data_IF_653532605904
#
_entry.id   IF_653532605904
#
_cell.length_a   1.000
_cell.length_b   1.000
_cell.length_c   1.000
_cell.angle_alpha   90.00
_cell.angle_beta   90.00
_cell.angle_gamma   90.00
#
_symmetry.space_group_name_H-M   'P 1'
#
loop_
_entity.id
_entity.type
_entity.pdbx_description
1 polymer ?
#
# COMPACT_ATOMS: atom_id res chain seq x y z
N UNK A 1 -64.47 29.96 -58.06
CA UNK A 1 -64.78 30.92 -56.98
C UNK A 1 -63.37 30.22 -56.29
N UNK A 2 -62.01 31.17 -55.87
CA UNK A 2 -62.38 32.61 -55.19
C UNK A 2 -62.76 32.47 -54.03
N UNK A 3 -61.37 33.03 -52.96
CA UNK A 3 -60.77 34.20 -53.28
C UNK A 3 -59.45 33.79 -52.62
N UNK A 4 -58.94 34.82 -52.25
CA UNK A 4 -57.19 35.65 -51.65
C UNK A 4 -56.99 35.81 -50.17
N UNK A 5 -56.16 35.60 -49.68
CA UNK A 5 -55.57 36.93 -48.23
C UNK A 5 -55.67 36.03 -47.40
N UNK A 6 -54.60 36.65 -45.94
CA UNK A 6 -52.65 37.30 -46.21
C UNK A 6 -53.22 37.85 -45.01
N UNK A 7 -51.75 37.46 -44.10
CA UNK A 7 -50.81 38.80 -42.94
C UNK A 7 -51.05 38.18 -41.77
N UNK A 8 -49.80 38.06 -40.87
CA UNK A 8 -49.51 38.25 -39.62
C UNK A 8 -49.87 40.13 -39.05
N UNK A 9 -48.96 40.15 -37.76
CA UNK A 9 -48.67 39.29 -36.72
C UNK A 9 -48.83 40.16 -35.11
N UNK A 10 -48.72 39.86 -33.70
CA UNK A 10 -48.49 40.40 -32.45
C UNK A 10 -47.85 39.95 -31.85
N UNK A 11 -46.51 39.97 -31.55
CA UNK A 11 -46.03 40.54 -30.01
C UNK A 11 -46.54 40.39 -28.88
N UNK A 12 -46.05 40.06 -27.66
CA UNK A 12 -44.47 40.74 -26.86
C UNK A 12 -43.48 40.24 -26.39
N UNK A 13 -42.19 40.72 -26.67
CA UNK A 13 -40.81 40.58 -25.64
C UNK A 13 -41.09 41.03 -24.23
N UNK A 14 -40.13 41.34 -23.49
CA UNK A 14 -38.61 40.73 -23.95
C UNK A 14 -37.61 40.31 -22.48
N UNK A 15 -36.12 39.77 -22.57
CA UNK A 15 -34.89 40.86 -22.57
C UNK A 15 -34.28 41.00 -21.87
N UNK A 16 -33.11 40.73 -21.37
CA UNK A 16 -32.04 41.06 -22.32
C UNK A 16 -30.80 39.63 -21.67
N UNK A 17 -30.00 39.06 -22.55
CA UNK A 17 -28.41 39.77 -22.96
C UNK A 17 -27.68 40.86 -22.51
N UNK A 18 -26.48 40.32 -22.46
CA UNK A 18 -25.48 40.01 -23.74
C UNK A 18 -24.09 40.08 -22.84
N UNK A 19 -23.09 39.48 -23.15
CA UNK A 19 -22.52 39.23 -24.34
C UNK A 19 -21.08 38.60 -24.37
N UNK A 20 -19.83 38.08 -25.32
CA UNK A 20 -18.92 37.51 -25.70
C UNK A 20 -17.94 38.75 -26.29
N UNK A 21 -16.43 38.14 -25.70
CA UNK A 21 -15.37 39.17 -26.55
C UNK A 21 -14.18 38.24 -26.32
N UNK A 22 -13.54 37.99 -27.42
CA UNK A 22 -11.82 37.65 -27.46
C UNK A 22 -11.03 38.86 -28.42
N UNK A 23 -9.75 38.72 -28.39
CA UNK A 23 -8.59 39.16 -29.32
C UNK A 23 -7.38 39.21 -29.13
N UNK A 24 -6.26 38.32 -29.18
CA UNK A 24 -5.10 38.47 -29.62
C UNK A 24 -3.73 39.00 -29.26
N UNK A 25 -3.05 39.67 -29.56
CA UNK A 25 -1.16 39.61 -28.53
C UNK A 25 -0.53 40.82 -29.42
N UNK A 26 0.70 40.88 -28.19
CA UNK A 26 1.82 42.00 -28.59
C UNK A 26 1.68 43.06 -28.13
N UNK A 27 3.04 43.90 -28.18
CA UNK A 27 4.22 43.60 -26.73
C UNK A 27 4.78 44.53 -26.38
N UNK A 28 5.05 44.22 -25.09
CA UNK A 28 6.12 44.90 -24.12
C UNK A 28 5.95 46.57 -22.94
N UNK A 29 7.00 46.16 -22.76
CA UNK A 29 7.35 48.02 -21.45
C UNK A 29 6.76 48.17 -20.17
N UNK A 30 7.16 47.16 -19.08
CA UNK A 30 7.84 47.56 -18.03
C UNK A 30 7.15 49.05 -17.72
N UNK A 31 6.42 49.12 -16.10
CA UNK A 31 7.47 49.31 -15.05
C UNK A 31 7.11 48.74 -13.69
N UNK A 32 7.42 48.73 -12.72
CA UNK A 32 7.68 48.16 -11.36
C UNK A 32 6.53 49.23 -10.75
N UNK A 33 5.85 48.66 -9.52
CA UNK A 33 5.22 49.48 -8.18
C UNK A 33 4.80 47.85 -7.35
N UNK A 34 5.67 47.50 -6.20
CA UNK A 34 5.66 46.37 -5.14
C UNK A 34 4.61 46.65 -4.68
N UNK A 35 3.66 45.42 -4.26
CA UNK A 35 2.64 45.58 -3.26
C UNK A 35 3.77 43.89 -2.21
N UNK A 36 4.34 44.02 -1.36
CA UNK A 36 4.75 43.21 -0.61
C UNK A 36 3.95 42.53 0.53
N UNK A 37 2.74 41.80 0.33
CA UNK A 37 2.45 41.03 1.68
C UNK A 37 3.65 40.00 2.00
N UNK A 38 3.59 40.19 3.56
CA UNK A 38 4.18 39.85 3.88
C UNK A 38 3.77 38.01 4.32
N UNK A 39 3.97 37.23 3.82
CA UNK A 39 4.11 35.81 3.72
C UNK A 39 5.53 35.22 4.91
N UNK A 40 4.96 35.25 5.80
CA UNK A 40 5.96 34.61 6.74
C UNK A 40 6.54 33.42 6.54
N UNK A 41 7.36 33.15 5.75
CA UNK A 41 8.10 31.94 5.21
C UNK A 41 9.17 31.46 6.01
N UNK A 42 8.31 30.56 7.42
CA UNK A 42 9.17 29.73 8.31
C UNK A 42 9.33 28.59 7.13
N UNK A 43 10.60 28.64 6.75
CA UNK A 43 11.13 27.38 5.96
C UNK A 43 10.73 25.63 6.96
N UNK A 44 9.98 25.05 6.54
CA UNK A 44 9.83 23.42 7.01
C UNK A 44 10.96 22.83 6.11
N UNK A 45 11.18 21.47 7.13
CA UNK A 45 12.83 19.92 6.55
C UNK A 45 11.99 19.73 5.36
N UNK A 46 12.50 19.23 4.86
CA UNK A 46 11.93 18.37 3.56
C UNK A 46 11.81 17.09 4.38
N UNK A 47 10.55 16.74 4.49
CA UNK A 47 10.14 15.43 5.16
C UNK A 47 10.32 14.50 4.26
N UNK A 48 10.55 13.11 5.05
CA UNK A 48 11.41 11.90 4.08
C UNK A 48 9.75 11.21 2.98
N UNK A 49 9.94 10.78 2.05
CA UNK A 49 9.53 9.65 1.23
C UNK A 49 9.22 8.51 2.60
N UNK A 50 8.00 7.53 1.86
CA UNK A 50 7.97 6.51 3.00
C UNK A 50 8.07 5.28 1.59
N UNK A 51 7.89 4.09 2.23
CA UNK A 51 7.97 3.08 1.09
C UNK A 51 8.16 1.55 1.99
N UNK A 52 7.55 0.53 1.44
CA UNK A 52 7.06 -0.85 2.14
C UNK A 52 6.72 -1.50 1.35
N UNK A 53 7.67 -2.87 2.08
CA UNK A 53 6.80 -4.13 1.53
C UNK A 53 5.02 -3.94 1.87
N UNK A 54 4.20 -3.27 0.77
CA UNK A 54 3.13 -3.57 0.66
C UNK A 54 2.23 -2.50 1.76
N UNK A 55 2.14 -1.47 2.96
CA UNK A 55 2.27 -0.74 3.67
C UNK A 55 1.56 0.61 3.20
N UNK A 56 1.70 0.55 1.85
CA UNK A 56 1.73 2.13 1.13
C UNK A 56 1.30 3.37 1.47
N UNK A 57 2.23 4.32 1.76
CA UNK A 57 2.02 5.50 2.66
C UNK A 57 1.66 6.66 1.35
N UNK A 58 0.69 7.50 1.76
CA UNK A 58 0.33 8.36 0.93
C UNK A 58 0.69 9.58 0.78
N UNK A 59 0.90 10.33 -0.14
CA UNK A 59 0.98 12.00 0.39
C UNK A 59 -0.10 12.71 0.58
N UNK A 60 0.14 13.65 0.98
CA UNK A 60 -1.13 14.70 2.00
C UNK A 60 -2.19 14.99 1.02
N UNK A 61 -2.79 14.14 -0.42
CA UNK A 61 -3.96 14.50 -1.22
C UNK A 61 -4.17 13.49 -1.14
N UNK A 62 -3.55 12.07 -1.11
CA UNK A 62 -4.35 11.04 -1.14
C UNK A 62 -3.98 10.15 -2.75
N UNK A 63 -2.99 10.52 -3.76
CA UNK A 63 -2.30 9.98 -4.78
C UNK A 63 -1.81 9.14 -4.29
N UNK A 64 -1.73 8.27 -5.97
CA UNK A 64 -1.20 6.49 -5.93
C UNK A 64 0.04 8.07 -6.93
N UNK A 65 0.87 8.55 -6.33
CA UNK A 65 2.38 8.65 -7.01
C UNK A 65 3.44 7.87 -6.11
N UNK A 66 4.07 7.22 -6.94
CA UNK A 66 5.93 7.35 -6.61
C UNK A 66 6.30 7.80 -7.64
N UNK A 67 7.10 8.89 -7.28
CA UNK A 67 7.92 10.04 -8.68
C UNK A 67 8.80 8.54 -8.53
N UNK A 68 9.08 8.51 -10.42
CA UNK A 68 9.81 7.82 -11.18
C UNK A 68 11.62 8.61 -11.13
N UNK A 69 11.74 8.73 -9.84
CA UNK A 69 13.19 9.27 -10.19
C UNK A 69 13.85 9.42 -8.47
N UNK A 70 15.17 9.44 -8.52
CA UNK A 70 16.04 9.71 -7.02
C UNK A 70 15.43 8.78 -6.16
N UNK A 71 16.18 7.11 -6.08
CA UNK A 71 16.08 6.41 -5.09
C UNK A 71 15.25 5.93 -4.59
N UNK A 72 15.28 4.60 -4.40
CA UNK A 72 14.41 3.22 -3.65
C UNK A 72 15.23 4.11 -2.41
N UNK A 73 13.95 3.77 -1.17
CA UNK A 73 13.85 3.78 -0.12
C UNK A 73 14.14 2.38 0.41
N UNK A 74 15.15 1.96 1.58
CA UNK A 74 15.34 0.38 2.20
C UNK A 74 13.96 0.17 2.54
N UNK A 75 13.48 -1.20 2.30
CA UNK A 75 11.94 -1.98 2.70
C UNK A 75 12.33 -3.01 2.97
N UNK A 76 11.58 -3.51 3.92
CA UNK A 76 11.80 -5.13 4.72
C UNK A 76 10.39 -5.77 4.37
N UNK A 77 10.60 -6.90 3.98
CA UNK A 77 9.07 -8.12 3.90
C UNK A 77 9.46 -9.24 4.28
N UNK A 78 8.72 -9.66 5.57
CA UNK A 78 8.82 -10.84 5.81
C UNK A 78 7.46 -12.13 5.95
N UNK A 79 8.41 -13.12 6.27
CA UNK A 79 7.01 -14.08 5.46
C UNK A 79 6.81 -15.21 6.73
N UNK A 80 6.61 -16.82 6.64
CA UNK A 80 6.52 -17.50 7.34
C UNK A 80 7.78 -18.05 7.94
N UNK A 81 9.11 -17.92 7.16
CA UNK A 81 10.48 -19.19 7.56
C UNK A 81 11.77 -17.81 6.87
N UNK A 82 11.50 -16.48 6.26
CA UNK A 82 12.19 -15.83 5.82
C UNK A 82 11.82 -14.37 5.41
N UNK A 83 12.84 -13.67 5.78
CA UNK A 83 12.76 -12.38 5.22
C UNK A 83 13.86 -11.37 4.33
N UNK A 84 13.13 -10.95 2.99
CA UNK A 84 13.94 -9.89 2.06
C UNK A 84 14.21 -8.71 2.55
N UNK A 85 15.11 -7.64 2.21
CA UNK A 85 15.16 -6.65 2.13
C UNK A 85 15.50 -6.66 0.72
N UNK A 86 15.14 -4.89 0.44
CA UNK A 86 15.00 -4.49 -0.80
C UNK A 86 16.05 -3.00 -0.04
N UNK A 87 17.03 -2.93 -0.68
CA UNK A 87 17.88 -2.22 -0.53
C UNK A 87 18.22 -0.54 -1.79
N UNK A 88 18.32 0.72 -1.26
CA UNK A 88 18.28 1.76 -2.10
C UNK A 88 19.15 1.99 -3.34
N UNK A 89 19.97 1.19 -3.82
CA UNK A 89 20.36 1.08 -5.17
C UNK A 89 19.58 -0.23 -5.80
N UNK A 90 18.54 -0.81 -5.55
CA UNK A 90 17.74 -1.48 -6.64
C UNK A 90 17.80 -3.41 -5.83
N UNK A 91 18.87 -3.21 -5.32
CA UNK A 91 19.35 -4.78 -4.79
C UNK A 91 18.78 -5.17 -3.77
N UNK A 92 18.36 -6.58 -3.98
CA UNK A 92 17.79 -7.13 -3.11
C UNK A 92 18.80 -8.46 -1.94
N UNK A 93 18.29 -9.01 -1.20
CA UNK A 93 19.13 -9.83 0.01
C UNK A 93 18.03 -10.74 0.54
N UNK A 94 18.05 -12.00 0.74
CA UNK A 94 16.97 -12.84 1.80
C UNK A 94 17.62 -13.73 2.70
N UNK A 95 17.09 -13.48 3.94
CA UNK A 95 17.66 -14.74 4.80
C UNK A 95 16.55 -15.31 5.31
N UNK A 96 16.90 -16.74 6.10
CA UNK A 96 15.83 -17.53 6.44
C UNK A 96 15.99 -18.87 6.03
N UNK A 97 14.84 -19.47 5.60
CA UNK A 97 14.73 -21.05 5.20
C UNK A 97 15.17 -20.86 3.47
N UNK A 98 16.28 -21.62 2.97
CA UNK A 98 17.15 -21.63 2.18
C UNK A 98 16.16 -21.13 0.83
N UNK A 99 15.01 -22.31 0.54
CA UNK A 99 14.81 -22.46 -0.52
C UNK A 99 13.39 -21.18 -1.10
N UNK A 100 13.69 -20.57 -0.08
CA UNK A 100 12.76 -19.14 -0.38
C UNK A 100 13.60 -17.60 -0.34
N UNK A 101 14.99 -18.29 -0.03
CA UNK A 101 15.96 -16.77 -0.33
C UNK A 101 16.72 -17.06 -1.78
N UNK A 102 16.29 -17.87 -2.41
CA UNK A 102 17.26 -18.05 -3.98
C UNK A 102 16.52 -16.93 -4.62
N UNK A 103 17.44 -15.75 -4.57
CA UNK A 103 17.06 -14.51 -5.06
C UNK A 103 17.71 -14.66 -6.75
N UNK A 104 17.28 -14.48 -7.77
CA UNK A 104 17.94 -14.89 -9.10
C UNK A 104 18.70 -13.63 -9.41
N UNK A 105 19.91 -14.01 -9.76
CA UNK A 105 20.89 -13.20 -10.16
C UNK A 105 20.92 -12.01 -10.75
N UNK A 106 19.81 -11.92 -11.99
CA UNK A 106 19.82 -11.28 -13.17
C UNK A 106 18.24 -10.37 -13.19
N UNK A 107 17.52 -10.06 -11.67
CA UNK A 107 16.28 -9.99 -11.49
C UNK A 107 16.55 -8.55 -12.09
N UNK A 108 17.35 -7.75 -12.50
CA UNK A 108 17.41 -6.63 -12.61
C UNK A 108 17.17 -5.16 -11.59
N UNK A 109 16.81 -3.80 -11.75
CA UNK A 109 16.25 -3.21 -10.72
C UNK A 109 15.03 -3.95 -10.20
N UNK A 110 14.82 -3.70 -8.62
CA UNK A 110 13.72 -3.95 -8.19
C UNK A 110 12.91 -2.83 -7.67
N UNK A 111 12.02 -2.51 -8.19
CA UNK A 111 11.32 -1.42 -7.68
C UNK A 111 10.41 -1.56 -6.57
N UNK A 112 9.41 -2.87 -6.53
CA UNK A 112 8.88 -3.15 -5.10
C UNK A 112 9.14 -4.73 -4.88
N UNK A 113 8.74 -5.30 -3.85
CA UNK A 113 8.84 -6.73 -3.30
C UNK A 113 8.06 -6.71 -2.35
N UNK A 114 7.74 -8.16 -2.08
CA UNK A 114 6.35 -8.72 -1.38
C UNK A 114 6.58 -10.28 -0.89
N UNK A 115 6.66 -10.36 -0.05
CA UNK A 115 7.11 -12.02 0.29
C UNK A 115 5.92 -12.44 1.52
N UNK A 116 5.94 -13.33 1.53
CA UNK A 116 4.84 -13.92 2.60
C UNK A 116 5.50 -15.22 2.70
N UNK A 117 4.22 -16.58 3.23
CA UNK A 117 4.61 -17.80 3.49
C UNK A 117 5.49 -19.04 2.98
N UNK A 118 5.14 -18.67 1.46
CA UNK A 118 6.44 -19.74 0.85
C UNK A 118 6.68 -18.83 -0.76
N UNK A 119 6.44 -17.70 -1.26
CA UNK A 119 7.57 -17.61 -1.72
C UNK A 119 6.99 -15.60 -1.49
N UNK A 120 8.41 -15.47 -2.71
CA UNK A 120 8.47 -14.14 -2.90
C UNK A 120 8.61 -13.04 -4.51
N UNK A 121 7.46 -12.15 -4.65
CA UNK A 121 7.28 -11.59 -5.55
C UNK A 121 7.64 -10.24 -5.64
N UNK A 122 8.03 -9.71 -6.75
CA UNK A 122 8.64 -8.67 -7.11
C UNK A 122 8.87 -7.51 -8.04
N UNK A 123 8.35 -6.70 -7.99
CA UNK A 123 8.13 -5.89 -9.33
C UNK A 123 9.16 -4.91 -9.67
N UNK A 124 9.57 -4.92 -11.13
CA UNK A 124 10.99 -4.72 -11.75
C UNK A 124 10.67 -2.86 -12.21
N UNK A 125 11.90 -2.02 -12.40
CA UNK A 125 11.75 -0.89 -13.27
C UNK A 125 10.53 -1.21 -14.72
N UNK A 126 9.90 -0.60 -15.05
CA UNK A 126 9.24 -0.98 -16.00
C UNK A 126 7.80 -1.93 -15.99
N UNK A 127 7.68 -2.19 -14.74
CA UNK A 127 5.84 -2.78 -14.29
C UNK A 127 5.91 -4.18 -14.50
N UNK A 128 7.13 -5.09 -15.06
CA UNK A 128 7.17 -6.59 -15.42
C UNK A 128 7.61 -7.16 -13.54
N UNK A 129 6.47 -8.12 -13.24
CA UNK A 129 6.40 -9.22 -11.82
C UNK A 129 7.68 -10.56 -12.20
N UNK A 130 8.36 -10.26 -11.23
CA UNK A 130 8.99 -11.87 -11.07
C UNK A 130 8.70 -12.68 -9.82
N UNK A 131 8.13 -13.83 -10.04
CA UNK A 131 7.76 -14.40 -8.77
C UNK A 131 8.78 -15.89 -8.18
N UNK A 132 9.42 -16.53 -7.22
CA UNK A 132 10.21 -17.19 -7.13
C UNK A 132 10.50 -17.74 -5.15
N UNK A 133 10.65 -19.32 -5.31
CA UNK A 133 10.19 -19.67 -3.80
C UNK A 133 9.34 -21.26 -4.32
N UNK A 134 8.74 -21.71 -3.41
CA UNK A 134 7.44 -22.31 -3.46
C UNK A 134 6.77 -21.97 -4.32
N UNK A 135 6.67 -22.95 -5.76
CA UNK A 135 5.21 -22.97 -6.65
C UNK A 135 4.15 -24.25 -6.79
N UNK A 136 3.80 -24.29 -5.99
CA UNK A 136 2.88 -25.95 -5.17
C UNK A 136 1.49 -25.51 -6.22
N UNK A 137 1.22 -24.43 -5.96
CA UNK A 137 -0.86 -23.59 -6.48
C UNK A 137 -0.46 -23.12 -7.52
N UNK A 138 0.53 -22.94 -7.96
CA UNK A 138 0.83 -21.86 -8.96
C UNK A 138 0.76 -20.31 -8.65
N UNK A 139 1.30 -20.37 -7.07
CA UNK A 139 1.76 -18.75 -6.89
C UNK A 139 2.83 -18.23 -7.47
N UNK A 140 3.73 -18.67 -7.81
CA UNK A 140 4.57 -18.05 -8.71
C UNK A 140 4.53 -18.03 -10.16
N UNK A 141 3.23 -18.46 -11.12
CA UNK A 141 2.84 -18.39 -12.26
C UNK A 141 2.46 -17.14 -13.17
N UNK A 142 3.37 -16.28 -12.95
CA UNK A 142 2.59 -15.10 -13.46
C UNK A 142 1.81 -15.14 -14.68
N UNK A 143 1.06 -14.64 -14.98
CA UNK A 143 0.09 -14.86 -16.34
C UNK A 143 0.55 -14.04 -17.61
N UNK A 144 1.04 -14.38 -18.80
CA UNK A 144 1.80 -14.05 -19.57
C UNK A 144 0.87 -12.66 -20.50
N UNK A 145 -0.73 -12.42 -19.75
CA UNK A 145 -1.11 -11.68 -20.58
C UNK A 145 -1.68 -10.07 -19.30
N UNK A 146 -0.99 -11.08 -18.01
CA UNK A 146 -0.85 -9.64 -16.69
C UNK A 146 -0.40 -7.87 -17.01
N UNK A 147 0.48 -7.86 -18.26
CA UNK A 147 0.97 -6.12 -18.50
C UNK A 147 1.13 -5.32 -17.40
N UNK A 148 1.61 -4.63 -17.47
CA UNK A 148 2.59 -3.67 -16.68
C UNK A 148 1.63 -3.57 -15.53
N UNK A 149 2.42 -3.75 -14.48
CA UNK A 149 2.45 -3.38 -12.63
C UNK A 149 2.52 -2.79 -12.04
N UNK A 150 1.97 -2.33 -10.76
CA UNK A 150 2.23 -1.14 -10.26
C UNK A 150 2.41 -1.62 -8.90
N UNK A 151 1.80 -2.74 -8.23
CA UNK A 151 2.31 -3.19 -7.08
C UNK A 151 1.95 -4.91 -7.00
N UNK A 152 2.54 -5.72 -6.02
CA UNK A 152 2.04 -7.05 -5.75
C UNK A 152 1.80 -6.85 -4.16
N UNK A 153 0.77 -8.00 -3.88
CA UNK A 153 0.77 -8.24 -2.60
C UNK A 153 0.64 -9.81 -2.47
N UNK A 154 1.55 -10.60 -2.15
CA UNK A 154 1.93 -12.28 -1.62
C UNK A 154 0.70 -12.53 -0.67
N UNK A 155 0.05 -13.34 -0.81
CA UNK A 155 -0.41 -14.56 0.55
C UNK A 155 0.22 -15.59 0.97
N UNK A 156 -0.36 -16.42 1.57
CA UNK A 156 0.29 -17.87 1.54
C UNK A 156 0.31 -18.45 0.49
N UNK A 157 -0.34 -18.85 -0.55
CA UNK A 157 -0.58 -19.68 -1.68
C UNK A 157 -0.78 -18.70 -3.04
N UNK A 158 -0.95 -17.77 -3.17
CA UNK A 158 -1.76 -17.05 -4.12
C UNK A 158 -0.98 -15.62 -4.05
N UNK A 159 -0.80 -14.99 -4.94
CA UNK A 159 -0.02 -13.80 -5.55
C UNK A 159 -1.14 -12.64 -6.09
N UNK A 160 -1.52 -11.50 -5.21
CA UNK A 160 -2.17 -10.63 -5.88
C UNK A 160 -1.71 -9.04 -6.73
N UNK A 161 -1.47 -8.78 -8.09
CA UNK A 161 -1.18 -7.86 -8.29
C UNK A 161 -2.05 -6.69 -8.86
N UNK A 162 -1.97 -5.48 -8.42
CA UNK A 162 -2.59 -4.31 -8.96
C UNK A 162 -2.13 -3.71 -10.05
N UNK A 163 -3.01 -3.57 -11.60
CA UNK A 163 -2.36 -3.59 -13.33
C UNK A 163 -2.07 -1.97 -13.00
N UNK A 164 -1.51 -1.61 -14.24
CA UNK A 164 -1.38 0.10 -14.56
C UNK A 164 -2.77 0.49 -14.97
N UNK A 165 -3.67 -0.11 -15.41
CA UNK A 165 -5.05 0.35 -15.49
C UNK A 165 -5.99 0.15 -14.25
N UNK A 166 -5.44 -0.22 -13.15
CA UNK A 166 -5.97 0.08 -11.89
C UNK A 166 -7.06 -1.54 -11.27
N UNK A 167 -6.99 -2.47 -12.54
CA UNK A 167 -7.25 -3.33 -12.80
C UNK A 167 -6.39 -4.53 -11.58
N UNK A 168 -7.35 -5.15 -10.46
CA UNK A 168 -6.64 -6.51 -9.68
C UNK A 168 -6.86 -8.06 -10.71
N UNK A 169 -5.74 -8.28 -10.63
CA UNK A 169 -5.55 -10.22 -11.20
C UNK A 169 -4.62 -10.77 -9.95
N UNK A 170 -5.47 -11.43 -9.37
CA UNK A 170 -5.00 -12.57 -8.46
C UNK A 170 -4.69 -13.91 -9.19
N UNK A 171 -3.74 -14.45 -8.69
CA UNK A 171 -3.31 -15.67 -9.51
C UNK A 171 -2.30 -16.92 -8.19
N UNK A 172 -2.65 -17.98 -8.78
CA UNK A 172 -2.18 -19.30 -7.89
C UNK A 172 -3.08 -19.91 -7.50
N UNK A 173 -3.36 -20.12 -5.88
CA UNK A 173 -4.05 -21.04 -5.34
C UNK A 173 -5.75 -20.86 -5.91
N UNK A 174 -6.47 -21.84 -5.89
CA UNK A 174 -7.82 -21.25 -6.78
C UNK A 174 -9.21 -20.97 -5.65
N UNK A 175 -10.35 -20.56 -6.06
CA UNK A 175 -11.35 -20.07 -5.50
C UNK A 175 -11.64 -20.26 -3.57
N UNK A 176 -11.62 -19.59 -2.75
CA UNK A 176 -12.15 -18.36 -2.88
C UNK A 176 -11.31 -16.95 -3.24
N UNK A 177 -10.04 -17.31 -2.76
CA UNK A 177 -8.90 -16.09 -3.13
C UNK A 177 -8.18 -15.56 -5.08
N UNK A 178 -8.61 -16.68 -5.72
CA UNK A 178 -8.67 -15.91 -6.96
C UNK A 178 -9.70 -15.57 -7.97
N UNK A 179 -10.94 -16.10 -7.58
CA UNK A 179 -12.21 -15.45 -7.65
C UNK A 179 -12.54 -13.88 -7.04
N UNK A 180 -11.63 -12.97 -8.15
CA UNK A 180 -11.65 -11.64 -7.79
C UNK A 180 -13.40 -11.06 -8.12
N UNK A 181 -13.59 -10.33 -7.59
CA UNK A 181 -15.35 -9.40 -7.71
C UNK A 181 -15.45 -8.91 -9.10
N UNK A 182 -16.38 -8.79 -9.60
CA UNK A 182 -16.25 -8.24 -10.63
C UNK A 182 -16.30 -6.68 -10.75
N UNK A 183 -17.40 -5.96 -9.34
CA UNK A 183 -17.71 -5.10 -9.39
C UNK A 183 -16.58 -4.31 -8.47
N UNK A 184 -15.10 -4.79 -8.25
CA UNK A 184 -14.31 -3.79 -7.68
C UNK A 184 -14.16 -2.25 -8.08
N UNK A 185 -13.99 -2.19 -9.70
CA UNK A 185 -13.90 -0.52 -10.21
C UNK A 185 -11.99 -0.86 -9.97
N UNK A 186 -11.45 0.68 -9.91
CA UNK A 186 -10.41 0.87 -9.74
C UNK A 186 -9.85 0.75 -8.19
N UNK A 187 -8.81 -0.29 -8.44
CA UNK A 187 -8.02 -0.50 -7.34
C UNK A 187 -6.94 0.68 -6.81
N UNK A 188 -6.87 0.69 -5.56
CA UNK A 188 -5.78 2.12 -5.23
C UNK A 188 -4.61 1.02 -4.20
N UNK A 189 -5.05 -0.01 -3.95
CA UNK A 189 -4.29 -0.60 -3.51
C UNK A 189 -4.86 -1.95 -2.50
N UNK A 190 -4.00 -3.29 -2.54
CA UNK A 190 -4.39 -4.80 -2.26
C UNK A 190 -2.84 -5.11 -0.99
N UNK A 191 -4.01 -5.96 -0.47
CA UNK A 191 -2.96 -6.47 1.10
C UNK A 191 -3.56 -8.04 0.92
N UNK A 192 -2.64 -9.06 0.90
CA UNK A 192 -3.41 -10.21 0.89
C UNK A 192 -2.51 -10.81 2.51
N UNK A 193 -3.75 -12.01 2.73
CA UNK A 193 -3.40 -12.61 4.03
C UNK A 193 -2.91 -13.36 3.85
N UNK A 194 -3.13 -14.88 4.77
CA UNK A 194 -2.86 -16.25 4.58
C UNK A 194 -3.92 -16.59 3.50
N UNK A 195 -5.68 -16.20 3.60
CA UNK A 195 -6.45 -16.86 3.15
C UNK A 195 -7.34 -15.98 2.35
N UNK A 196 -7.04 -14.54 2.62
CA UNK A 196 -8.07 -13.79 2.08
C UNK A 196 -7.09 -12.77 1.66
N UNK A 197 -7.71 -11.56 0.69
CA UNK A 197 -7.44 -10.05 0.12
C UNK A 197 -8.06 -9.00 0.77
N UNK A 198 -8.00 -8.07 0.75
CA UNK A 198 -8.63 -6.59 0.92
C UNK A 198 -7.53 -5.72 0.02
N UNK A 199 -8.47 -4.99 -0.89
CA UNK A 199 -8.69 -4.06 -1.61
C UNK A 199 -8.94 -2.46 -1.02
N UNK A 200 -8.46 -1.47 -1.13
CA UNK A 200 -9.03 -0.06 -1.02
C UNK A 200 -9.33 0.33 -2.57
N UNK A 201 -10.46 1.01 -2.57
CA UNK A 201 -10.83 1.09 -3.87
C UNK A 201 -10.64 2.80 -3.60
N UNK A 202 -10.82 3.18 -5.54
CA UNK A 202 -10.32 4.64 -5.61
C UNK A 202 -11.47 6.03 -4.70
N UNK A 203 -12.48 5.07 -4.42
CA UNK A 203 -13.73 5.89 -3.34
C UNK A 203 -13.07 6.05 -1.73
N UNK A 204 -11.98 5.45 -1.18
CA UNK A 204 -11.28 5.06 -0.31
C UNK A 204 -12.03 3.95 0.52
N UNK A 205 -13.38 3.02 -0.14
CA UNK A 205 -13.99 1.97 0.60
C UNK A 205 -12.72 0.99 0.70
N UNK A 206 -12.98 -0.07 1.67
CA UNK A 206 -12.55 -1.21 1.67
C UNK A 206 -13.49 -2.28 1.50
N UNK A 207 -12.51 -3.47 0.52
CA UNK A 207 -13.35 -4.36 -0.01
C UNK A 207 -12.63 -5.89 0.40
N UNK A 208 -13.23 -6.87 1.06
CA UNK A 208 -11.98 -8.33 1.28
C UNK A 208 -12.47 -9.12 1.05
N UNK A 209 -12.23 -9.86 0.15
CA UNK A 209 -12.32 -11.37 -0.40
C UNK A 209 -11.69 -12.57 -0.05
N UNK A 210 -12.08 -13.73 -0.13
CA UNK A 210 -11.73 -15.00 0.64
C UNK A 210 -12.25 -15.86 1.51
N UNK A 211 -11.27 -17.07 2.09
CA UNK A 211 -11.71 -16.78 3.38
C UNK A 211 -12.14 -15.96 4.60
N UNK A 212 -13.18 -16.03 5.26
CA UNK A 212 -13.69 -15.27 5.98
C UNK A 212 -13.81 -16.26 7.31
N UNK A 213 -13.18 -17.25 7.84
CA UNK A 213 -13.97 -18.11 8.52
C UNK A 213 -14.10 -17.49 9.86
N UNK A 214 -12.76 -16.97 10.49
CA UNK A 214 -12.75 -16.07 11.77
C UNK A 214 -13.49 -14.56 11.43
N UNK A 215 -13.76 -14.23 9.89
CA UNK A 215 -14.75 -12.82 10.16
C UNK A 215 -13.67 -11.77 9.88
N UNK A 216 -12.31 -12.64 9.43
CA UNK A 216 -11.47 -11.26 8.20
C UNK A 216 -11.92 -10.80 7.23
N UNK A 217 -13.22 -10.94 6.45
CA UNK A 217 -13.19 -10.38 5.22
C UNK A 217 -14.66 -10.00 6.00
N UNK A 218 -15.15 -9.54 7.02
CA UNK A 218 -16.34 -8.92 7.95
C UNK A 218 -16.04 -7.27 7.76
N UNK A 219 -15.67 -6.81 7.15
CA UNK A 219 -15.83 -4.91 6.88
C UNK A 219 -16.60 -4.37 7.67
N UNK A 220 -16.42 -3.45 8.58
CA UNK A 220 -17.10 -2.73 10.01
C UNK A 220 -18.03 -1.82 9.17
N UNK A 221 -19.41 -2.20 9.42
CA UNK A 221 -19.90 -1.21 8.20
C UNK A 221 -19.95 0.50 8.66
N UNK A 222 -19.66 0.64 10.05
CA UNK A 222 -18.75 2.37 10.31
C UNK A 222 -17.47 2.50 9.99
N UNK A 223 -16.66 1.59 9.73
CA UNK A 223 -15.15 1.60 9.14
C UNK A 223 -14.98 3.15 8.04
N UNK A 224 -15.89 3.35 7.16
CA UNK A 224 -15.73 4.49 6.24
C UNK A 224 -14.33 4.74 5.51
N UNK A 225 -14.01 5.95 4.67
CA UNK A 225 -13.33 5.99 3.94
C UNK A 225 -11.67 5.07 4.63
N UNK A 226 -10.61 4.45 4.28
CA UNK A 226 -9.55 3.99 4.24
C UNK A 226 -8.63 4.71 3.48
N UNK A 227 -6.86 4.85 3.99
CA UNK A 227 -6.19 5.53 3.53
C UNK A 227 -5.29 3.95 2.89
N UNK A 228 -5.24 2.97 3.73
CA UNK A 228 -4.45 2.43 3.94
C UNK A 228 -5.02 0.76 4.68
N UNK A 229 -4.09 -0.58 4.16
CA UNK A 229 -5.21 -1.77 4.99
C UNK A 229 -3.74 -2.59 4.99
N UNK A 230 -3.65 -3.30 5.94
CA UNK A 230 -2.57 -5.03 6.07
C UNK A 230 -3.55 -5.90 6.64
N UNK A 231 -3.76 -7.26 5.63
CA UNK A 231 -4.22 -8.36 5.96
C UNK A 231 -3.22 -9.26 6.78
N UNK A 232 -3.24 -9.57 7.51
CA UNK A 232 -2.50 -10.57 8.38
C UNK A 232 -2.86 -11.98 8.29
N UNK A 233 -2.43 -13.17 9.29
CA UNK A 233 -3.07 -14.68 9.07
C UNK A 233 -4.19 -14.82 9.04
N UNK A 234 -5.36 -14.11 9.84
CA UNK A 234 -6.85 -14.50 10.46
C UNK A 234 -7.02 -12.92 10.53
N UNK A 235 -6.62 -12.24 10.70
CA UNK A 235 -7.52 -10.42 10.27
C UNK A 235 -6.83 -9.79 9.63
N UNK A 236 -6.99 -8.30 9.72
CA UNK A 236 -7.36 -7.34 8.63
C UNK A 236 -7.23 -5.80 9.85
N UNK A 237 -6.26 -5.29 9.12
CA UNK A 237 -6.42 -4.05 10.29
C UNK A 237 -6.29 -2.45 9.03
N UNK A 238 -6.73 -1.85 9.24
CA UNK A 238 -7.11 -0.55 8.10
C UNK A 238 -6.94 0.83 8.96
N UNK A 239 -5.77 1.53 8.17
CA UNK A 239 -6.00 2.94 8.93
C UNK A 239 -7.04 3.90 8.45
N UNK A 240 -7.82 4.28 9.00
CA UNK A 240 -9.06 5.55 8.88
C UNK A 240 -8.77 6.76 7.99
N UNK A 241 -9.56 7.45 7.31
CA UNK A 241 -8.92 9.13 7.16
C UNK A 241 -8.81 10.07 8.29
N UNK A 242 -9.24 9.42 9.34
CA UNK A 242 -9.18 9.99 10.52
C UNK A 242 -7.65 9.68 11.48
N UNK A 243 -6.82 8.59 11.07
CA UNK A 243 -5.69 8.11 11.16
C UNK A 243 -5.51 7.68 12.09
N UNK A 244 -7.03 6.65 12.65
CA UNK A 244 -7.38 5.90 13.43
C UNK A 244 -6.92 4.55 13.33
N UNK A 245 -6.58 3.32 13.52
CA UNK A 245 -6.24 2.19 13.07
C UNK A 245 -7.76 1.25 13.99
N UNK A 246 -8.04 0.59 12.82
CA UNK A 246 -9.12 -0.83 13.31
C UNK A 246 -8.53 -1.67 12.40
N UNK A 247 -8.78 -3.02 13.75
CA UNK A 247 -8.80 -4.24 13.48
C UNK A 247 -10.01 -4.94 13.52
N UNK A 248 -9.91 -6.17 12.99
CA UNK A 248 -11.05 -7.13 12.75
C UNK A 248 -10.67 -8.26 12.01
N UNK A 249 -11.38 -9.56 12.42
CA UNK A 249 -11.04 -11.32 12.21
C UNK A 249 -10.89 -11.80 13.70
N UNK A 250 -9.74 -12.54 13.63
CA UNK A 250 -9.79 -13.52 14.54
C UNK A 250 -8.99 -12.69 15.50
N UNK A 251 -9.17 -12.94 16.55
CA UNK A 251 -8.26 -12.20 17.93
C UNK A 251 -7.58 -13.09 19.33
N UNK A 252 -7.38 -14.09 19.34
CA UNK A 252 -8.03 -15.65 20.34
C UNK A 252 -6.63 -15.02 20.76
N UNK A 253 -5.38 -14.37 20.12
CA UNK A 253 -3.89 -13.72 20.51
C UNK A 253 -4.22 -12.36 21.03
N UNK A 254 -5.17 -11.66 20.49
CA UNK A 254 -5.24 -10.33 20.82
C UNK A 254 -4.48 -9.40 19.80
N UNK A 255 -4.47 -10.27 18.67
CA UNK A 255 -4.07 -9.25 17.17
C UNK A 255 -5.21 -8.12 16.55
N UNK A 256 -6.49 -8.30 17.39
CA UNK A 256 -7.24 -6.99 16.85
C UNK A 256 -7.39 -5.77 18.23
N UNK A 257 -6.98 -5.96 19.03
CA UNK A 257 -7.11 -5.37 20.58
C UNK A 257 -6.03 -4.19 20.26
N UNK A 258 -6.23 -3.31 19.56
CA UNK A 258 -5.81 -1.88 19.30
C UNK A 258 -5.43 -1.17 20.20
N UNK A 259 -4.66 -0.75 20.72
CA UNK A 259 -4.07 -0.24 22.15
C UNK A 259 -4.88 1.30 21.89
N UNK A 260 -5.46 1.92 23.38
CA UNK A 260 -6.06 2.63 23.55
C UNK A 260 -5.48 3.96 23.77
N UNK A 261 -4.19 4.19 23.70
CA UNK A 261 -3.36 5.04 23.80
C UNK A 261 -2.39 5.21 22.24
N UNK A 262 -2.62 4.47 21.23
CA UNK A 262 -1.61 4.17 20.34
C UNK A 262 -1.68 5.39 19.12
N UNK A 263 -2.91 6.34 19.65
CA UNK A 263 -2.58 7.25 18.78
C UNK A 263 -3.14 7.38 16.94
N UNK A 264 -2.64 8.35 16.73
CA UNK A 264 -2.82 8.66 14.85
C UNK A 264 -1.73 7.52 14.48
N UNK A 265 -1.90 6.58 13.74
CA UNK A 265 -0.93 5.68 13.14
C UNK A 265 -0.87 6.38 11.53
N UNK A 266 0.84 6.03 11.04
CA UNK A 266 1.43 6.39 9.87
C UNK A 266 0.79 5.33 8.79
N UNK A 267 1.25 3.71 9.18
CA UNK A 267 1.69 2.59 8.80
C UNK A 267 1.51 1.17 9.56
N UNK A 268 1.01 0.28 8.91
CA UNK A 268 0.93 -0.83 9.57
C UNK A 268 0.89 -1.99 8.93
N UNK A 269 1.30 -3.35 9.81
CA UNK A 269 1.50 -4.60 8.99
C UNK A 269 0.79 -5.24 10.29
N UNK A 270 0.00 -6.11 9.49
CA UNK A 270 -0.35 -7.40 10.34
C UNK A 270 0.52 -8.51 9.79
N UNK A 271 0.65 -9.08 10.95
CA UNK A 271 1.47 -10.71 10.29
C UNK A 271 0.39 -11.77 10.83
N UNK A 272 0.90 -13.18 11.13
CA UNK A 272 -0.06 -14.54 11.67
C UNK A 272 -0.82 -13.93 12.65
N UNK A 273 -0.50 -13.50 13.69
CA UNK A 273 -0.60 -13.35 15.20
C UNK A 273 -0.84 -12.35 15.65
N UNK A 274 -0.29 -11.62 15.48
CA UNK A 274 0.36 -10.19 16.07
C UNK A 274 0.02 -8.60 14.72
N UNK A 275 -0.26 -7.73 15.11
CA UNK A 275 -0.26 -6.21 14.57
C UNK A 275 0.79 -5.29 14.82
N UNK A 276 1.52 -4.73 13.83
CA UNK A 276 2.80 -3.83 14.30
C UNK A 276 2.58 -2.61 13.85
N UNK A 277 2.25 -1.49 14.32
CA UNK A 277 1.86 0.18 14.32
C UNK A 277 2.72 1.22 13.96
N UNK A 278 3.07 1.71 12.61
CA UNK A 278 3.95 2.78 13.16
C UNK A 278 3.09 4.31 13.28
N UNK A 279 3.25 5.21 14.94
CA UNK A 279 2.81 6.25 14.88
C UNK A 279 3.52 7.26 14.29
N UNK A 280 2.43 8.13 13.90
CA UNK A 280 2.91 9.50 13.43
C UNK A 280 4.23 10.10 14.00
N UNK A 281 4.46 9.64 15.27
CA UNK A 281 6.03 9.98 15.97
C UNK A 281 7.05 9.36 15.40
N UNK A 282 6.77 8.04 14.56
CA UNK A 282 8.24 7.20 13.89
C UNK A 282 8.05 6.54 15.50
N UNK A 283 7.25 5.89 16.54
CA UNK A 283 7.59 5.31 17.77
C UNK A 283 6.74 3.87 16.41
N UNK A 284 7.34 2.71 16.85
CA UNK A 284 6.81 1.26 16.46
C UNK A 284 6.31 0.96 17.93
N UNK A 285 4.75 -0.06 17.80
CA UNK A 285 3.86 -0.37 18.53
C UNK A 285 3.49 -1.82 18.02
N UNK A 286 3.70 -2.78 19.06
CA UNK A 286 3.15 -3.97 18.82
C UNK A 286 2.51 -4.56 19.34
N UNK A 287 1.58 -5.31 19.29
CA UNK A 287 0.29 -6.14 20.07
C UNK A 287 -0.18 -6.99 19.69
N UNK A 288 -1.10 -8.00 20.58
CA UNK A 288 -1.17 -9.32 20.06
C UNK A 288 -0.57 -10.81 20.47
N UNK A 289 -0.22 -11.90 19.77
CA UNK A 289 0.91 -12.79 20.34
C UNK A 289 2.36 -12.41 20.52
N UNK A 290 2.41 -12.13 22.06
CA UNK A 290 4.12 -12.05 22.26
C UNK A 290 5.34 -13.77 22.88
N UNK A 291 4.53 -14.59 22.32
CA UNK A 291 4.79 -15.77 23.15
C UNK A 291 6.49 -16.01 22.43
N UNK A 292 6.92 -15.36 21.18
CA UNK A 292 8.41 -15.39 20.53
C UNK A 292 8.79 -14.70 20.76
N UNK A 293 8.68 -13.52 20.87
CA UNK A 293 9.15 -12.68 21.44
C UNK A 293 8.51 -11.37 20.21
N UNK A 294 7.74 -11.54 19.53
CA UNK A 294 7.55 -10.67 17.92
C UNK A 294 7.24 -9.29 18.40
N UNK A 295 6.25 -8.99 19.38
CA UNK A 295 6.33 -7.46 20.19
C UNK A 295 7.58 -6.83 20.69
N UNK A 296 8.18 -7.39 21.36
CA UNK A 296 9.08 -7.21 22.14
C UNK A 296 9.82 -6.12 21.28
N UNK A 297 9.43 -4.81 21.15
CA UNK A 297 10.23 -3.94 20.21
C UNK A 297 10.82 -3.47 21.23
N UNK A 298 12.38 -3.29 20.61
CA UNK A 298 13.84 -2.94 20.77
C UNK A 298 13.58 -1.31 21.49
N UNK A 299 14.33 -1.47 22.95
CA UNK A 299 13.82 0.04 23.58
C UNK A 299 14.97 1.06 22.86
N UNK A 300 15.83 0.87 22.09
CA UNK A 300 16.95 1.75 21.16
C UNK A 300 16.52 1.54 19.81
N UNK A 301 15.20 1.08 19.23
CA UNK A 301 14.81 0.84 18.28
C UNK A 301 14.64 2.65 17.63
N UNK A 302 14.41 3.34 18.19
CA UNK A 302 14.24 4.69 17.79
C UNK A 302 13.11 4.95 16.64
N UNK A 303 13.35 5.66 15.81
CA UNK A 303 12.29 6.14 14.71
C UNK A 303 12.25 4.87 13.62
N UNK A 304 10.97 4.78 12.59
CA UNK A 304 11.35 4.12 12.17
C UNK A 304 10.35 4.15 10.76
N UNK A 305 11.11 3.70 9.38
CA UNK A 305 10.29 4.27 8.22
C UNK A 305 9.06 3.23 7.67
N UNK A 306 9.67 1.96 7.90
CA UNK A 306 8.75 0.81 7.69
C UNK A 306 8.96 -0.38 8.73
N UNK A 307 7.57 -1.24 8.70
CA UNK A 307 7.60 -2.42 9.18
C UNK A 307 7.25 -3.28 8.84
N UNK A 308 7.39 -4.68 8.61
CA UNK A 308 6.98 -6.23 8.15
C UNK A 308 6.95 -7.21 9.82
N UNK A 309 5.54 -7.41 9.58
CA UNK A 309 5.57 -8.83 10.76
C UNK A 309 5.28 -10.32 9.94
N UNK A 310 5.84 -11.05 10.17
CA UNK A 310 5.89 -12.26 9.46
C UNK A 310 4.93 -13.29 10.29
N UNK A 311 5.28 -14.55 10.51
CA UNK A 311 4.68 -15.52 10.75
C UNK A 311 4.65 -15.47 12.52
N UNK A 312 5.67 -15.79 13.34
CA UNK A 312 6.26 -15.38 14.56
C UNK A 312 7.67 -14.29 14.89
N UNK A 313 7.63 -13.45 13.74
CA UNK A 313 8.51 -12.50 13.70
C UNK A 313 8.30 -11.19 13.24
N UNK A 314 9.03 -9.94 13.88
CA UNK A 314 8.96 -8.45 12.97
C UNK A 314 9.88 -8.20 12.49
N UNK A 315 10.08 -7.39 11.62
CA UNK A 315 11.44 -6.31 10.86
C UNK A 315 11.06 -4.97 10.64
N UNK A 316 11.59 -4.36 11.17
CA UNK A 316 11.43 -2.74 10.64
C UNK A 316 12.60 -2.23 10.40
N UNK A 317 12.55 -1.16 10.06
CA UNK A 317 13.65 -0.27 8.80
C UNK A 317 13.59 0.87 9.79
N UNK A 318 14.83 1.76 10.00
CA UNK A 318 15.04 2.65 11.17
C UNK A 318 15.23 3.85 10.21
N UNK A 319 15.44 5.14 10.79
CA UNK A 319 15.43 6.38 9.99
C UNK A 319 16.62 6.47 9.00
N UNK A 320 17.78 5.68 9.91
CA UNK A 320 19.12 5.64 9.46
C UNK A 320 19.20 4.50 8.17
N UNK A 321 17.91 3.78 8.17
CA UNK A 321 18.46 2.70 6.86
C UNK A 321 18.37 1.18 7.37
N UNK A 322 19.29 1.09 8.52
CA UNK A 322 19.10 -0.39 9.10
C UNK A 322 17.64 -1.01 9.41
N UNK A 323 17.96 -2.25 8.96
CA UNK A 323 17.35 -3.35 9.43
C UNK A 323 17.32 -3.54 11.07
N UNK A 324 16.40 -3.87 11.72
CA UNK A 324 16.18 -4.67 13.29
C UNK A 324 15.16 -5.61 13.30
N UNK A 325 15.52 -7.04 13.92
CA UNK A 325 14.32 -8.19 13.88
C UNK A 325 14.48 -8.48 14.97
N UNK A 326 12.81 -9.04 15.44
CA UNK A 326 12.56 -9.50 17.01
C UNK A 326 11.90 -10.24 17.10
N UNK A 327 11.58 -11.75 17.71
CA UNK A 327 10.97 -12.60 17.86
C UNK A 327 11.30 -13.96 17.65
N UNK A 328 11.54 -14.75 16.45
CA UNK A 328 11.49 -16.20 16.54
C UNK A 328 12.99 -15.96 15.52
N UNK A 329 13.98 -16.84 15.82
CA UNK A 329 15.04 -16.95 14.94
C UNK A 329 15.56 -17.85 14.41
N UNK A 330 14.70 -18.83 14.77
CA UNK A 330 15.12 -20.56 14.69
C UNK A 330 15.67 -20.92 13.80
N UNK A 331 15.60 -19.68 12.58
CA UNK A 331 15.59 -20.29 10.87
C UNK A 331 17.04 -19.66 10.91
N UNK A 332 17.02 -18.25 11.46
CA UNK A 332 18.16 -17.40 10.80
C UNK A 332 17.46 -15.97 10.20
N UNK A 333 16.13 -16.01 10.18
CA UNK A 333 15.10 -15.18 9.75
C UNK A 333 15.09 -13.68 10.58
N UNK A 334 16.07 -13.35 11.35
CA UNK A 334 16.24 -12.37 12.32
C UNK A 334 17.74 -12.06 11.73
N UNK A 335 18.57 -12.52 11.27
CA UNK A 335 19.89 -12.33 11.17
C UNK A 335 20.38 -11.26 9.70
N UNK A 336 19.30 -10.49 9.34
CA UNK A 336 19.74 -9.46 8.73
C UNK A 336 21.64 -8.77 8.46
N UNK A 337 22.11 -8.77 7.77
CA UNK A 337 23.59 -8.40 6.99
C UNK A 337 23.95 -7.15 7.71
N UNK A 338 24.60 -6.70 8.14
CA UNK A 338 24.68 -5.44 8.37
C UNK A 338 25.18 -4.51 6.89
N UNK A 339 24.39 -3.33 6.42
CA UNK A 339 24.55 -3.30 5.28
C UNK A 339 25.00 -2.06 5.08
N UNK A 340 26.61 -2.22 4.35
CA UNK A 340 28.14 -1.53 4.32
C UNK A 340 27.77 -0.80 3.07
#
# INVERSE_FOLDING_TARGET
MAWLTVRHPLSTAAGFYWALAQLRFLPSLSRDRSLRIKSRASALPESSKSGNAAAWTQDLYGSILRPMGSGTLPAVSAGDGHTCILQSDGRMTCVGRQAQCNVPSNLGKVADVSAASSHTCVVLEGGRVICFGQNRQGQCDVPEDLGPVLSVSTGRDFTCAVRADLQLVCFGSGAPVTAVPQDLGPVQAVSAGSGHACVVKADGRLVCFGQSTEGQCYVPADLGPVLAVSSGGFHTCAIKVDGRLVCFGGDDEGQCRVPTDLGSVLAVSAGTFHTCAIKTTGQLVCFGRNREGQCDVPSDLGPVLSVSAGFFHTCAVRTDGLPVCFGDNSVGMCNMPLVS
#
